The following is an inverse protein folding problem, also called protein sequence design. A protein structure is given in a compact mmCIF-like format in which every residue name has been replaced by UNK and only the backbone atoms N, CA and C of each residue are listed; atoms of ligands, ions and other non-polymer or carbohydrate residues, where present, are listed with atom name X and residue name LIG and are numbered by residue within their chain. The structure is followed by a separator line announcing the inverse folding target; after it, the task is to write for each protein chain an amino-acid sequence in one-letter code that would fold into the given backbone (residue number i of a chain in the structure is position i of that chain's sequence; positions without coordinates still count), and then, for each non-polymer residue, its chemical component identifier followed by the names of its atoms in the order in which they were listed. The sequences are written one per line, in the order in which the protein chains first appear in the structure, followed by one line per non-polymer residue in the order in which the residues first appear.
data_IF_491394012147
#
_entry.id   IF_491394012147
#
_cell.length_a   1.000
_cell.length_b   1.000
_cell.length_c   1.000
_cell.angle_alpha   90.00
_cell.angle_beta   90.00
_cell.angle_gamma   90.00
#
_symmetry.space_group_name_H-M   'P 1'
#
loop_
_entity.id
_entity.type
_entity.pdbx_description
1 polymer ?
#
# COMPACT_ATOMS: atom_id res chain seq x y z
N UNK A 1 -17.37 21.44 -23.65
CA UNK A 1 -17.30 20.17 -22.38
C UNK A 1 -18.12 19.30 -22.00
N UNK A 2 -18.22 18.03 -21.74
CA UNK A 2 -19.16 16.70 -21.82
C UNK A 2 -19.48 17.26 -20.71
N UNK A 3 -20.89 17.05 -20.68
CA UNK A 3 -21.85 16.95 -19.06
C UNK A 3 -21.62 15.53 -18.27
N UNK A 4 -21.44 15.37 -17.33
CA UNK A 4 -21.23 14.48 -16.62
C UNK A 4 -22.80 13.91 -15.75
N UNK A 5 -23.56 13.41 -16.33
CA UNK A 5 -24.79 12.78 -16.06
C UNK A 5 -24.27 11.30 -15.03
N UNK A 6 -24.40 11.57 -13.87
CA UNK A 6 -24.95 11.03 -12.89
C UNK A 6 -26.01 9.83 -13.23
N UNK A 7 -25.60 8.47 -12.79
CA UNK A 7 -26.81 7.28 -13.39
C UNK A 7 -28.04 7.31 -12.40
N UNK A 8 -27.98 8.31 -11.26
CA UNK A 8 -29.29 7.87 -10.19
C UNK A 8 -29.87 9.67 -9.84
N UNK A 9 -29.01 10.38 -10.35
CA UNK A 9 -29.32 12.10 -10.44
C UNK A 9 -30.36 12.28 -11.73
N UNK A 10 -31.95 12.72 -11.61
CA UNK A 10 -32.52 13.51 -12.63
C UNK A 10 -32.60 14.78 -12.68
N UNK A 11 -31.65 15.36 -12.17
CA UNK A 11 -31.15 16.79 -12.06
C UNK A 11 -30.28 17.08 -12.91
N UNK A 12 -29.76 18.13 -13.73
CA UNK A 12 -29.08 18.80 -14.72
C UNK A 12 -29.31 19.56 -14.27
N UNK A 13 -27.80 20.59 -14.58
CA UNK A 13 -27.59 21.87 -15.01
C UNK A 13 -27.17 22.33 -16.44
N UNK A 14 -28.44 23.41 -16.59
CA UNK A 14 -28.12 24.33 -18.04
C UNK A 14 -27.26 25.37 -17.45
N UNK A 15 -26.58 25.75 -18.33
CA UNK A 15 -25.74 26.99 -18.52
C UNK A 15 -26.09 27.39 -19.82
N UNK A 16 -26.53 28.78 -19.62
CA UNK A 16 -26.87 29.76 -20.57
C UNK A 16 -25.78 30.15 -21.02
N UNK A 17 -24.99 30.78 -22.41
CA UNK A 17 -24.19 32.29 -22.74
C UNK A 17 -24.73 33.01 -22.57
N UNK A 18 -26.18 33.08 -22.87
CA UNK A 18 -26.62 34.93 -22.66
C UNK A 18 -27.63 34.36 -21.13
N UNK A 19 -27.63 35.83 -20.22
CA UNK A 19 -27.97 36.32 -19.21
C UNK A 19 -29.67 36.48 -19.69
N UNK A 20 -29.47 37.47 -21.00
CA UNK A 20 -30.88 37.51 -21.55
C UNK A 20 -31.43 36.30 -21.97
N UNK A 21 -31.13 35.36 -22.19
CA UNK A 21 -31.77 33.76 -22.77
C UNK A 21 -32.25 32.89 -21.98
N UNK A 22 -31.03 33.17 -20.90
CA UNK A 22 -31.73 32.58 -19.31
C UNK A 22 -33.03 32.81 -19.15
N UNK A 23 -33.12 34.13 -19.04
CA UNK A 23 -34.61 34.63 -18.01
C UNK A 23 -36.08 34.52 -19.26
N UNK A 24 -35.85 34.39 -20.53
CA UNK A 24 -36.53 34.32 -21.70
C UNK A 24 -37.00 32.50 -21.74
N UNK A 25 -36.11 31.91 -21.21
CA UNK A 25 -36.35 30.19 -21.39
C UNK A 25 -36.90 30.02 -19.84
N UNK A 26 -36.38 31.06 -18.65
CA UNK A 26 -37.24 30.78 -17.46
C UNK A 26 -38.69 31.30 -17.22
N UNK A 27 -39.18 32.71 -18.20
CA UNK A 27 -40.37 32.71 -18.26
C UNK A 27 -41.25 31.40 -19.04
N UNK A 28 -40.94 31.47 -19.85
CA UNK A 28 -41.18 30.07 -21.24
C UNK A 28 -41.69 29.22 -20.35
N UNK A 29 -40.96 28.38 -19.49
CA UNK A 29 -40.73 27.75 -17.94
C UNK A 29 -42.04 27.97 -16.92
N UNK A 30 -42.03 29.35 -16.98
CA UNK A 30 -43.12 29.96 -15.77
C UNK A 30 -44.30 28.88 -15.71
N UNK A 31 -44.87 27.97 -16.53
CA UNK A 31 -45.71 26.75 -16.36
C UNK A 31 -44.90 25.81 -15.66
N UNK A 32 -44.78 25.34 -14.75
CA UNK A 32 -43.94 23.86 -14.15
C UNK A 32 -44.73 22.87 -14.91
N UNK A 33 -44.49 22.67 -16.28
CA UNK A 33 -44.78 21.52 -16.96
C UNK A 33 -43.45 20.38 -17.09
N UNK A 34 -44.39 19.51 -15.68
CA UNK A 34 -43.30 18.76 -15.96
C UNK A 34 -43.72 17.46 -17.27
N UNK A 35 -42.49 17.39 -18.28
CA UNK A 35 -42.69 16.65 -19.08
C UNK A 35 -42.18 15.35 -18.57
N UNK A 36 -42.64 14.46 -18.20
CA UNK A 36 -42.94 13.27 -18.31
C UNK A 36 -42.16 12.62 -19.81
N UNK A 37 -40.64 12.32 -19.72
CA UNK A 37 -40.00 11.83 -20.62
C UNK A 37 -40.63 10.28 -20.77
N UNK A 38 -41.61 10.35 -21.31
CA UNK A 38 -42.44 8.95 -21.70
C UNK A 38 -41.42 8.81 -23.07
N UNK A 39 -40.99 7.54 -23.41
CA UNK A 39 -40.17 7.38 -24.28
C UNK A 39 -40.43 7.09 -25.23
N UNK A 40 -41.82 7.54 -25.81
CA UNK A 40 -42.79 7.31 -26.89
C UNK A 40 -42.98 8.84 -27.43
N UNK A 41 -42.16 9.54 -27.91
CA UNK A 41 -42.60 10.61 -28.39
C UNK A 41 -42.59 10.90 -30.51
N UNK A 42 -43.22 10.49 -30.82
CA UNK A 42 -43.48 10.58 -32.65
C UNK A 42 -43.11 11.76 -32.83
N UNK A 43 -41.82 11.93 -33.81
CA UNK A 43 -42.13 13.11 -34.43
C UNK A 43 -40.94 14.25 -34.60
N UNK A 44 -39.68 13.72 -33.46
CA UNK A 44 -38.46 14.62 -33.91
C UNK A 44 -37.71 14.13 -34.89
N UNK A 45 -36.53 14.86 -35.66
CA UNK A 45 -35.72 14.27 -36.72
C UNK A 45 -35.13 13.17 -36.38
N UNK A 46 -35.04 11.85 -36.92
CA UNK A 46 -34.64 10.67 -35.72
C UNK A 46 -33.22 10.88 -36.08
N UNK A 47 -32.26 11.64 -36.28
CA UNK A 47 -30.77 11.33 -36.64
C UNK A 47 -29.83 12.13 -35.17
N UNK A 48 -30.78 12.41 -34.02
CA UNK A 48 -30.05 12.58 -33.04
C UNK A 48 -30.51 11.77 -31.94
N UNK A 49 -31.41 10.71 -31.91
CA UNK A 49 -32.00 10.09 -30.88
C UNK A 49 -30.93 8.79 -30.57
N UNK A 50 -30.30 9.06 -29.12
CA UNK A 50 -29.22 8.44 -28.65
C UNK A 50 -29.68 6.87 -29.28
N UNK A 51 -28.73 6.45 -29.63
CA UNK A 51 -29.29 4.71 -29.95
C UNK A 51 -29.72 4.10 -28.42
N UNK A 52 -31.32 3.57 -28.58
CA UNK A 52 -31.34 2.77 -27.23
C UNK A 52 -31.38 1.44 -27.48
N UNK A 53 -31.46 0.93 -26.56
CA UNK A 53 -31.54 -0.54 -26.29
C UNK A 53 -30.32 -1.53 -26.53
N UNK A 54 -30.10 -1.67 -27.31
CA UNK A 54 -28.97 -2.97 -27.76
C UNK A 54 -27.88 -2.24 -28.67
N UNK A 55 -28.27 -1.37 -29.80
CA UNK A 55 -27.54 -0.29 -30.04
C UNK A 55 -27.06 1.05 -29.89
N UNK A 56 -27.41 1.14 -28.17
CA UNK A 56 -26.75 2.13 -27.45
C UNK A 56 -25.93 0.89 -26.74
N UNK A 57 -26.02 -0.10 -25.88
CA UNK A 57 -24.49 -0.97 -25.40
C UNK A 57 -23.41 -1.54 -26.84
N UNK A 58 -23.93 -1.50 -27.49
CA UNK A 58 -22.63 -1.88 -28.68
C UNK A 58 -21.96 -0.22 -28.87
N UNK A 59 -22.88 0.67 -28.96
CA UNK A 59 -21.45 2.10 -29.01
C UNK A 59 -21.34 2.23 -27.67
N UNK A 60 -21.81 1.78 -26.69
CA UNK A 60 -20.75 2.05 -25.61
C UNK A 60 -20.12 1.31 -25.33
N UNK A 61 -19.55 0.08 -25.60
CA UNK A 61 -19.19 -1.10 -25.44
C UNK A 61 -17.79 -0.68 -27.19
N UNK A 62 -18.20 -0.12 -27.74
CA UNK A 62 -16.80 0.14 -28.42
C UNK A 62 -16.37 1.75 -27.84
N UNK A 63 -17.31 2.59 -27.37
CA UNK A 63 -16.75 3.63 -26.90
C UNK A 63 -16.04 3.95 -25.56
N UNK A 64 -15.91 2.55 -24.81
CA UNK A 64 -15.35 2.06 -23.69
C UNK A 64 -13.86 1.73 -23.86
N UNK A 65 -13.64 1.13 -25.48
CA UNK A 65 -12.50 0.44 -25.87
C UNK A 65 -11.92 1.58 -27.07
N UNK A 66 -10.84 2.92 -26.81
CA UNK A 66 -10.91 3.69 -27.55
C UNK A 66 -9.30 2.88 -28.46
N UNK A 67 -9.22 3.17 -29.32
CA UNK A 67 -7.86 2.63 -29.99
C UNK A 67 -6.89 2.61 -29.58
N UNK A 68 -6.04 1.34 -29.81
CA UNK A 68 -5.16 1.36 -28.96
C UNK A 68 -3.91 2.49 -28.97
N UNK A 69 -3.96 3.01 -29.79
CA UNK A 69 -2.76 3.93 -29.93
C UNK A 69 -2.79 5.28 -29.60
N UNK A 70 -4.65 5.51 -29.54
CA UNK A 70 -5.17 6.57 -28.83
C UNK A 70 -4.69 6.77 -27.21
N UNK A 71 -5.21 5.14 -27.24
CA UNK A 71 -4.76 5.23 -25.49
C UNK A 71 -3.47 5.30 -25.12
N UNK A 72 -2.57 4.84 -25.81
CA UNK A 72 -0.87 5.21 -26.18
C UNK A 72 -0.43 6.47 -25.30
N UNK A 73 -1.29 6.96 -26.20
CA UNK A 73 -0.67 8.52 -26.55
C UNK A 73 -1.13 9.18 -25.49
N UNK A 74 -2.32 9.25 -24.85
CA UNK A 74 -3.34 9.85 -23.70
C UNK A 74 -2.37 9.71 -22.40
N UNK A 75 -1.74 8.08 -22.31
CA UNK A 75 -1.06 7.53 -21.21
C UNK A 75 0.39 8.38 -21.50
N UNK A 76 0.62 8.64 -21.87
CA UNK A 76 2.19 8.84 -22.38
C UNK A 76 2.00 10.53 -22.23
N UNK A 77 1.62 11.19 -22.85
CA UNK A 77 0.85 12.55 -22.57
C UNK A 77 0.75 12.55 -20.61
N UNK A 78 0.03 12.20 -20.08
CA UNK A 78 -0.09 11.90 -18.60
C UNK A 78 1.08 11.93 -17.78
N UNK A 79 1.70 10.69 -18.35
CA UNK A 79 2.92 10.13 -17.83
C UNK A 79 3.94 11.54 -17.66
N UNK A 80 4.13 11.64 -18.96
CA UNK A 80 5.43 12.64 -18.74
C UNK A 80 4.68 14.49 -18.22
N UNK A 81 3.26 14.91 -18.04
CA UNK A 81 2.91 15.29 -17.05
C UNK A 81 2.99 15.19 -16.09
N UNK A 82 2.81 13.98 -15.24
CA UNK A 82 2.80 13.63 -13.93
C UNK A 82 4.47 13.39 -13.33
N UNK A 83 5.14 13.42 -14.75
CA UNK A 83 6.94 12.89 -14.18
C UNK A 83 7.39 14.88 -13.91
N UNK A 84 7.01 15.19 -14.79
CA UNK A 84 7.78 16.74 -14.83
C UNK A 84 7.14 17.56 -13.32
N UNK A 85 5.97 17.00 -12.55
CA UNK A 85 5.13 17.98 -12.00
C UNK A 85 5.93 16.99 -10.66
N UNK A 86 6.19 15.43 -10.28
CA UNK A 86 7.10 15.05 -9.61
C UNK A 86 8.51 15.40 -9.35
N UNK A 87 9.22 16.13 -10.29
CA UNK A 87 10.64 16.53 -11.08
C UNK A 87 10.24 17.84 -10.08
N UNK A 88 9.17 18.90 -10.19
CA UNK A 88 9.22 19.93 -10.03
C UNK A 88 9.12 20.49 -8.32
N UNK A 89 8.67 18.69 -7.56
CA UNK A 89 8.59 18.84 -6.52
C UNK A 89 9.79 18.02 -5.65
N UNK A 90 10.09 17.20 -6.67
CA UNK A 90 11.61 16.70 -5.96
C UNK A 90 12.57 18.22 -5.80
N UNK A 91 12.98 18.88 -7.03
CA UNK A 91 13.62 19.64 -7.06
C UNK A 91 13.23 21.10 -5.70
N UNK A 92 12.13 21.43 -5.80
CA UNK A 92 11.63 22.26 -4.86
C UNK A 92 11.94 21.48 -3.39
N UNK A 93 12.21 20.17 -2.81
CA UNK A 93 12.36 19.64 -1.70
C UNK A 93 13.70 19.94 -1.89
N UNK A 94 14.32 19.75 -2.53
CA UNK A 94 16.28 19.87 -2.88
C UNK A 94 16.46 20.88 -2.22
N UNK A 95 15.65 22.35 -3.10
CA UNK A 95 16.03 23.31 -2.43
C UNK A 95 15.83 24.27 -1.31
N UNK A 96 14.81 23.73 -0.84
CA UNK A 96 14.45 23.42 0.63
C UNK A 96 15.26 22.73 1.85
N UNK A 97 15.82 21.86 1.16
CA UNK A 97 17.30 21.02 2.57
C UNK A 97 18.31 22.01 2.09
N UNK A 98 18.32 23.03 1.05
CA UNK A 98 19.81 23.12 0.85
C UNK A 98 20.13 24.67 2.08
N UNK A 99 19.10 25.49 2.77
CA UNK A 99 18.76 26.54 3.18
C UNK A 99 19.22 26.15 4.75
N UNK A 100 18.92 25.30 5.57
CA UNK A 100 19.26 25.02 6.91
C UNK A 100 19.68 23.26 7.34
N UNK A 101 20.62 23.79 8.15
CA UNK A 101 21.79 22.97 8.06
C UNK A 101 21.83 21.73 8.64
N UNK A 102 20.10 20.73 8.49
CA UNK A 102 19.98 19.35 8.83
C UNK A 102 19.08 18.69 7.24
N UNK A 103 20.43 17.98 7.27
CA UNK A 103 19.79 16.73 6.30
C UNK A 103 18.78 16.03 6.61
N UNK A 104 17.88 15.95 5.36
CA UNK A 104 16.65 14.64 5.58
C UNK A 104 17.68 13.25 5.44
N UNK A 105 17.28 12.71 6.46
CA UNK A 105 17.66 10.88 6.54
C UNK A 105 16.68 10.76 5.44
N UNK A 106 16.96 10.49 4.38
CA UNK A 106 15.84 9.58 3.59
C UNK A 106 16.19 8.22 4.05
N UNK A 107 15.31 7.64 4.69
CA UNK A 107 15.47 5.94 4.63
C UNK A 107 15.23 5.12 3.48
N UNK A 108 16.17 4.74 3.55
CA UNK A 108 16.55 3.52 2.28
C UNK A 108 15.08 2.84 2.51
N UNK A 109 14.27 2.77 0.78
CA UNK A 109 12.92 2.75 1.02
C UNK A 109 12.62 0.96 1.36
N UNK A 110 12.84 0.50 2.25
CA UNK A 110 12.55 -0.79 2.00
C UNK A 110 11.10 -0.76 2.24
N UNK A 111 10.28 -1.05 1.26
CA UNK A 111 9.13 -1.20 1.29
C UNK A 111 7.90 0.12 0.68
N UNK A 112 7.83 0.22 -0.37
CA UNK A 112 6.87 1.29 -0.94
C UNK A 112 5.49 1.55 0.06
N UNK A 113 4.99 1.84 1.56
CA UNK A 113 4.12 2.26 2.02
C UNK A 113 3.55 3.53 1.40
N UNK A 114 2.44 2.92 0.21
CA UNK A 114 1.42 3.98 -0.31
C UNK A 114 0.98 4.41 0.95
N UNK A 115 1.45 6.22 1.50
CA UNK A 115 0.57 6.90 2.44
C UNK A 115 -0.61 7.79 0.92
N UNK A 116 -1.15 6.52 0.89
CA UNK A 116 -3.04 7.32 -0.04
C UNK A 116 -3.72 8.00 1.02
N UNK A 117 -4.19 9.24 1.00
CA UNK A 117 -5.32 9.96 2.07
C UNK A 117 -5.95 8.98 1.91
N UNK A 118 -6.75 7.86 2.69
CA UNK A 118 -8.21 7.19 2.70
C UNK A 118 -7.75 5.67 2.71
N UNK A 119 -7.79 5.66 3.89
CA UNK A 119 -7.82 4.09 4.53
C UNK A 119 -8.41 3.26 4.68
N UNK A 120 -7.51 2.09 3.57
CA UNK A 120 -7.43 0.93 3.87
C UNK A 120 -6.36 0.06 3.92
N UNK A 121 -6.15 -0.48 5.56
CA UNK A 121 -4.38 -1.33 5.18
C UNK A 121 -4.95 -2.70 4.88
N UNK A 122 -4.10 -3.05 3.61
CA UNK A 122 -4.11 -4.73 3.72
C UNK A 122 -2.82 -5.13 3.71
N UNK A 123 -2.53 -5.96 4.55
CA UNK A 123 -0.74 -6.13 4.81
C UNK A 123 -1.58 -7.66 4.29
N UNK A 124 -0.40 -8.03 2.98
CA UNK A 124 -0.28 -9.10 2.82
C UNK A 124 1.07 -9.84 2.31
N UNK A 125 1.69 -10.72 2.41
CA UNK A 125 3.14 -11.32 3.35
C UNK A 125 4.08 -11.68 2.11
N UNK A 126 5.09 -11.60 2.48
CA UNK A 126 6.29 -12.63 3.57
C UNK A 126 7.54 -12.86 3.35
N UNK A 127 8.21 -11.66 4.17
CA UNK A 127 9.73 -12.16 3.97
C UNK A 127 9.81 -13.84 4.30
N UNK A 128 10.87 -13.75 3.59
CA UNK A 128 11.48 -15.70 3.59
C UNK A 128 11.80 -15.86 5.64
N UNK A 129 11.14 -16.81 6.22
CA UNK A 129 11.05 -16.77 8.02
C UNK A 129 12.91 -17.01 8.12
N UNK A 130 13.52 -17.43 7.27
CA UNK A 130 14.86 -17.69 7.98
C UNK A 130 15.26 -16.51 7.71
N UNK A 131 15.35 -15.51 6.31
CA UNK A 131 16.18 -14.06 6.75
C UNK A 131 15.45 -12.88 7.57
N UNK A 132 14.35 -12.99 8.21
CA UNK A 132 13.07 -12.38 8.92
C UNK A 132 13.97 -13.07 10.84
N UNK A 133 14.50 -14.35 10.64
CA UNK A 133 14.28 -14.78 12.11
C UNK A 133 16.07 -14.64 12.16
N UNK A 134 16.85 -14.65 11.30
CA UNK A 134 18.45 -14.10 11.39
C UNK A 134 18.56 -12.92 12.04
N UNK A 135 17.77 -11.89 10.96
CA UNK A 135 17.80 -10.40 11.21
C UNK A 135 17.48 -9.91 13.05
N UNK A 136 16.16 -10.76 13.02
CA UNK A 136 15.45 -10.60 14.59
C UNK A 136 16.16 -10.70 15.58
N UNK A 137 17.20 -12.28 15.34
CA UNK A 137 18.06 -12.72 16.24
C UNK A 137 18.99 -12.09 16.49
N UNK A 138 19.77 -11.16 15.60
CA UNK A 138 20.98 -10.26 16.04
C UNK A 138 20.75 -8.76 16.71
N UNK A 139 19.12 -8.76 16.37
CA UNK A 139 18.64 -7.19 16.71
C UNK A 139 18.02 -7.04 18.38
N UNK A 140 17.72 -8.43 18.47
CA UNK A 140 17.49 -8.26 19.85
C UNK A 140 18.41 -8.22 20.81
N UNK A 141 18.62 -6.93 21.20
CA UNK A 141 19.80 -6.08 22.52
C UNK A 141 19.04 -7.46 23.63
N UNK A 142 20.35 -8.50 23.38
CA UNK A 142 20.53 -9.66 24.31
C UNK A 142 20.68 -8.57 25.57
N UNK A 143 19.81 -8.88 26.80
CA UNK A 143 19.60 -8.07 27.74
C UNK A 143 21.14 -8.58 28.56
N UNK A 144 21.75 -7.19 29.21
CA UNK A 144 22.64 -7.62 29.59
C UNK A 144 22.95 -8.49 30.51
N UNK A 145 23.49 -9.41 30.14
CA UNK A 145 23.75 -11.01 31.37
C UNK A 145 24.42 -10.55 32.66
N UNK A 146 24.08 -10.59 33.35
CA UNK A 146 24.42 -10.29 34.87
C UNK A 146 24.10 -8.95 35.40
N UNK A 147 23.01 -8.60 35.01
CA UNK A 147 22.68 -7.13 35.45
C UNK A 147 22.39 -7.16 36.69
N UNK A 148 21.82 -8.26 37.48
CA UNK A 148 21.93 -8.24 38.47
C UNK A 148 23.04 -9.38 39.28
N UNK A 149 23.04 -9.10 40.62
CA UNK A 149 23.82 -9.79 41.45
C UNK A 149 23.49 -11.28 41.84
N UNK A 150 22.13 -11.53 41.74
CA UNK A 150 21.66 -12.73 42.04
C UNK A 150 21.68 -13.65 40.87
N UNK A 151 21.88 -13.15 39.33
CA UNK A 151 22.37 -14.00 38.36
C UNK A 151 23.76 -14.65 38.56
N UNK A 152 24.40 -13.89 38.63
CA UNK A 152 25.72 -14.57 39.28
C UNK A 152 26.45 -15.43 40.50
N UNK A 153 25.22 -15.39 41.33
CA UNK A 153 25.09 -16.37 42.13
C UNK A 153 24.55 -17.50 42.01
N UNK A 154 23.52 -17.57 41.35
CA UNK A 154 22.87 -18.38 40.87
C UNK A 154 23.42 -19.61 39.43
N UNK A 155 24.12 -18.12 38.35
CA UNK A 155 25.31 -19.14 37.88
C UNK A 155 26.59 -20.00 38.24
N UNK A 156 26.94 -19.39 39.31
CA UNK A 156 27.99 -20.13 40.03
C UNK A 156 27.79 -21.37 41.01
N UNK A 157 25.89 -20.78 41.28
CA UNK A 157 25.98 -22.39 42.17
C UNK A 157 25.51 -23.74 40.80
N UNK A 158 24.65 -23.51 39.53
CA UNK A 158 24.65 -24.02 38.69
C UNK A 158 25.84 -24.88 38.14
N UNK A 159 26.99 -23.95 38.16
CA UNK A 159 28.49 -24.85 37.60
C UNK A 159 28.63 -25.49 38.54
N UNK A 160 28.66 -25.18 39.84
CA UNK A 160 29.21 -26.03 41.60
C UNK A 160 28.12 -27.72 40.99
N UNK A 161 27.09 -27.53 40.39
CA UNK A 161 25.98 -28.47 40.52
C UNK A 161 26.29 -29.95 39.22
N UNK A 162 26.87 -29.12 38.20
CA UNK A 162 27.12 -29.91 37.08
C UNK A 162 28.73 -30.14 37.01
N UNK A 163 29.45 -29.43 38.03
CA UNK A 163 31.09 -29.71 38.02
C UNK A 163 31.05 -31.46 39.15
N UNK A 164 30.08 -31.10 40.33
CA UNK A 164 29.33 -32.97 40.84
C UNK A 164 28.81 -33.29 40.34
N UNK A 165 28.20 -33.36 39.29
CA UNK A 165 27.58 -34.62 38.47
C UNK A 165 28.67 -34.66 37.27
N UNK A 166 29.55 -34.13 36.73
CA UNK A 166 30.63 -34.87 35.71
C UNK A 166 31.37 -35.64 36.92
N UNK A 167 31.83 -34.97 38.35
CA UNK A 167 32.82 -35.62 38.92
C UNK A 167 31.84 -37.20 38.98
N UNK A 168 30.72 -37.01 39.28
CA UNK A 168 30.27 -38.14 40.01
C UNK A 168 30.30 -39.46 38.45
N UNK A 169 29.97 -38.60 37.39
CA UNK A 169 29.82 -39.89 36.33
C UNK A 169 31.65 -40.48 36.06
N UNK A 170 32.34 -39.59 36.05
CA UNK A 170 33.94 -39.52 36.06
C UNK A 170 34.68 -40.62 37.01
N UNK A 171 33.95 -40.81 38.09
CA UNK A 171 34.15 -41.83 39.60
C UNK A 171 33.24 -43.38 38.53
N UNK A 172 32.28 -43.05 37.90
CA UNK A 172 31.81 -44.30 37.64
C UNK A 172 32.89 -44.87 36.38
N UNK A 173 32.99 -43.70 35.43
CA UNK A 173 33.89 -44.31 34.33
C UNK A 173 35.21 -44.77 34.90
N UNK A 174 35.85 -44.66 35.79
CA UNK A 174 37.10 -44.80 36.69
C UNK A 174 36.67 -46.15 37.21
N UNK A 175 36.19 -46.53 38.11
CA UNK A 175 35.45 -47.70 38.12
C UNK A 175 35.31 -48.91 37.09
N UNK A 176 34.93 -48.60 36.04
CA UNK A 176 34.69 -49.20 35.02
C UNK A 176 35.54 -49.71 34.28
N UNK A 177 36.21 -48.69 34.04
CA UNK A 177 38.34 -48.50 33.33
C UNK A 177 38.85 -49.42 34.69
N UNK A 178 38.62 -49.99 35.89
CA UNK A 178 39.34 -50.34 36.98
C UNK A 178 38.99 -51.35 36.76
N UNK A 179 38.00 -51.82 36.44
CA UNK A 179 37.08 -53.43 36.69
C UNK A 179 37.27 -54.01 35.39
N UNK A 180 37.28 -53.51 34.49
CA UNK A 180 37.82 -53.99 33.34
C UNK A 180 39.82 -53.92 32.62
N UNK A 181 40.16 -53.39 34.00
CA UNK A 181 41.78 -53.92 34.08
C UNK A 181 42.28 -52.32 33.22
N UNK A 182 41.34 -51.78 32.29
CA UNK A 182 42.32 -50.87 31.43
C UNK A 182 42.83 -49.55 31.66
N UNK A 183 43.02 -49.23 33.15
CA UNK A 183 43.48 -48.17 33.55
C UNK A 183 44.41 -47.60 34.02
N UNK A 184 45.13 -47.01 33.78
CA UNK A 184 46.81 -46.21 33.49
C UNK A 184 46.48 -45.19 34.44
N UNK A 185 47.22 -45.16 35.55
CA UNK A 185 47.13 -43.43 36.06
C UNK A 185 48.61 -43.43 35.41
N UNK A 186 48.35 -41.98 35.32
CA UNK A 186 49.51 -41.38 35.14
C UNK A 186 50.14 -40.70 36.49
N UNK A 187 51.54 -41.05 36.56
CA UNK A 187 52.54 -40.53 38.19
C UNK A 187 53.10 -39.38 37.70
#
# INVERSE_FOLDING_TARGET
MRPQLEPQQRSGMAVFEDPAARMTALKAAGHAQIIELTSAAQGLPTNSLQATGLRAWVQQHKAARPEPEELQRQLDEWTAAHEAEEERRAKERQAAMGGDGWTVVVRSKGRKKSKEDGGVATQSGGVALAAAQASAAATKALPVQDFYRFQQRDKRRSELLDLRDQFQQDKKRITELRAARNFKPIS
#
